data_IF_918534823352
#
_entry.id   IF_918534823352
#
_cell.length_a   1.000
_cell.length_b   1.000
_cell.length_c   1.000
_cell.angle_alpha   90.00
_cell.angle_beta   90.00
_cell.angle_gamma   90.00
#
_symmetry.space_group_name_H-M   'P 1'
#
loop_
_entity.id
_entity.type
_entity.pdbx_description
1 polymer ?
#
# COMPACT_ATOMS: atom_id res chain seq x y z
N UNK A 1 1.72 0.62 -2.13
CA UNK A 1 1.62 2.01 -1.31
C UNK A 1 3.01 1.98 -0.53
N UNK A 2 2.63 1.19 0.90
CA UNK A 2 3.97 0.68 1.59
C UNK A 2 5.12 0.26 0.51
N UNK A 3 6.15 0.49 0.78
CA UNK A 3 6.81 0.02 -0.23
C UNK A 3 7.40 0.28 -1.54
N UNK A 4 6.37 0.95 -1.51
CA UNK A 4 6.20 2.11 -3.14
C UNK A 4 5.83 2.91 -3.24
N UNK A 5 4.93 3.90 -2.67
CA UNK A 5 5.45 5.25 -2.52
C UNK A 5 5.66 5.70 -1.39
N UNK A 6 6.09 5.16 0.12
CA UNK A 6 6.79 5.67 0.90
C UNK A 6 6.86 4.33 1.75
N UNK A 7 7.91 4.53 2.92
CA UNK A 7 7.68 3.54 4.04
C UNK A 7 6.87 4.08 5.61
N UNK A 8 6.07 3.67 5.96
CA UNK A 8 5.49 4.34 7.26
C UNK A 8 5.98 3.66 8.12
N UNK A 9 6.92 2.38 8.49
CA UNK A 9 6.88 1.30 9.22
C UNK A 9 7.44 1.89 10.69
N UNK A 10 8.64 3.03 10.63
CA UNK A 10 8.61 3.18 11.47
C UNK A 10 7.41 4.12 12.41
N UNK A 11 6.71 4.81 11.96
CA UNK A 11 5.52 5.69 12.51
C UNK A 11 4.22 4.79 12.75
N UNK A 12 4.31 3.50 11.61
CA UNK A 12 3.35 2.54 12.27
C UNK A 12 3.77 2.09 13.63
N UNK A 13 4.69 1.30 13.72
CA UNK A 13 5.49 0.82 15.39
C UNK A 13 5.49 1.67 16.06
N UNK A 14 5.56 3.29 16.56
CA UNK A 14 5.54 3.93 17.01
C UNK A 14 3.69 4.01 17.83
N UNK A 15 3.05 4.45 16.90
CA UNK A 15 1.81 4.81 17.09
C UNK A 15 0.67 3.34 17.55
N UNK A 16 1.22 2.14 16.92
CA UNK A 16 0.74 0.88 17.40
C UNK A 16 1.19 0.47 18.85
N UNK A 17 2.56 1.09 19.31
CA UNK A 17 3.32 1.01 20.58
C UNK A 17 2.18 1.30 21.64
N UNK A 18 1.75 2.82 21.05
CA UNK A 18 1.12 3.45 22.20
C UNK A 18 0.10 2.68 22.39
N UNK A 19 -1.04 2.05 21.32
CA UNK A 19 -2.11 1.56 20.84
C UNK A 19 -2.19 0.58 22.44
N UNK A 20 -1.17 -0.30 21.88
CA UNK A 20 -0.77 -1.63 22.92
C UNK A 20 -0.77 -1.65 24.42
N UNK A 21 0.30 -0.43 24.86
CA UNK A 21 0.23 0.00 25.57
C UNK A 21 -1.40 0.36 26.87
N UNK A 22 -2.24 1.47 25.96
CA UNK A 22 -3.04 2.26 26.37
C UNK A 22 -3.78 0.78 26.57
N UNK A 23 -3.90 0.00 25.77
CA UNK A 23 -4.77 -1.36 25.73
C UNK A 23 -4.79 -2.10 27.21
N UNK A 24 -3.62 -2.30 27.82
CA UNK A 24 -3.60 -3.06 28.80
C UNK A 24 -3.70 -4.79 28.54
N UNK A 25 -3.63 -5.18 26.95
CA UNK A 25 -3.69 -6.29 27.19
C UNK A 25 -2.36 -7.43 26.76
N UNK A 26 -1.32 -7.02 26.42
CA UNK A 26 -0.20 -7.55 26.82
C UNK A 26 0.79 -6.44 26.67
N UNK A 27 1.90 -6.78 27.16
CA UNK A 27 3.54 -6.27 27.58
C UNK A 27 4.09 -6.71 26.14
N UNK A 28 3.59 -5.71 25.02
CA UNK A 28 4.80 -6.13 23.92
C UNK A 28 5.29 -4.55 23.13
N UNK A 29 6.37 -5.20 22.90
CA UNK A 29 6.78 -3.78 21.87
C UNK A 29 7.14 -4.00 20.34
N UNK A 30 6.50 -3.67 19.45
CA UNK A 30 6.98 -3.63 17.71
C UNK A 30 7.70 -2.92 17.42
N UNK A 31 8.80 -3.79 16.83
CA UNK A 31 10.01 -2.72 16.22
C UNK A 31 9.46 -2.65 14.59
N UNK A 32 10.33 -1.56 13.70
CA UNK A 32 10.10 -1.29 12.59
C UNK A 32 10.27 -2.30 11.74
N UNK A 33 11.00 -3.34 12.12
CA UNK A 33 11.16 -4.78 11.25
C UNK A 33 9.87 -5.13 11.68
N UNK A 34 9.46 -5.61 12.53
CA UNK A 34 8.03 -6.31 13.15
C UNK A 34 7.25 -6.14 12.21
N UNK A 35 6.60 -4.72 11.75
CA UNK A 35 5.60 -3.72 10.53
C UNK A 35 6.46 -3.91 9.28
N UNK A 36 7.61 -4.29 8.84
CA UNK A 36 8.26 -4.22 7.84
C UNK A 36 7.97 -5.69 7.07
N UNK A 37 8.11 -6.87 8.38
CA UNK A 37 7.90 -8.19 8.14
C UNK A 37 6.04 -8.65 7.64
N UNK A 38 5.19 -7.29 7.72
CA UNK A 38 4.14 -7.99 8.18
C UNK A 38 3.41 -6.65 7.03
N UNK A 39 4.02 -6.09 6.23
CA UNK A 39 3.43 -4.73 5.09
C UNK A 39 2.96 -5.42 3.69
N UNK A 40 1.83 -5.13 3.54
CA UNK A 40 1.10 -5.62 2.46
C UNK A 40 0.08 -6.61 2.50
N UNK A 41 0.39 -7.40 3.47
CA UNK A 41 -0.78 -8.93 4.12
C UNK A 41 -1.91 -7.85 4.81
N UNK A 42 -3.09 -8.63 4.93
CA UNK A 42 -4.33 -8.03 5.31
C UNK A 42 -4.32 -7.77 6.86
N UNK A 43 -5.13 -6.96 7.03
CA UNK A 43 -5.21 -6.31 8.59
C UNK A 43 -5.67 -7.65 9.98
N UNK A 44 -6.19 -8.64 9.37
CA UNK A 44 -6.48 -9.75 9.96
C UNK A 44 -5.65 -10.54 10.18
N UNK A 45 -4.46 -11.05 9.27
CA UNK A 45 -3.33 -11.59 8.91
C UNK A 45 -2.15 -11.27 10.07
N UNK A 46 -2.18 -9.59 9.53
CA UNK A 46 -1.11 -8.92 10.35
C UNK A 46 -1.56 -9.15 11.68
N UNK A 47 -2.73 -8.97 12.65
CA UNK A 47 -2.95 -9.38 14.00
C UNK A 47 -2.59 -11.01 14.15
N UNK A 48 -3.18 -11.75 13.24
CA UNK A 48 -2.57 -13.70 13.45
C UNK A 48 -1.04 -13.55 13.96
N UNK A 49 -0.40 -12.42 13.30
CA UNK A 49 1.25 -13.04 12.86
C UNK A 49 1.61 -12.15 14.01
N UNK A 50 1.52 -10.82 14.32
CA UNK A 50 2.07 -10.17 15.66
C UNK A 50 1.53 -10.22 16.86
N UNK A 51 -0.17 -10.38 17.05
CA UNK A 51 -0.72 -11.16 18.67
C UNK A 51 -1.10 -12.38 18.86
N UNK A 52 -0.32 -13.15 18.65
CA UNK A 52 -0.67 -14.92 18.88
C UNK A 52 -1.19 -15.01 20.04
N UNK A 53 -0.59 -14.43 21.28
CA UNK A 53 -1.19 -14.57 22.18
C UNK A 53 -2.39 -14.40 23.07
N UNK A 54 -2.82 -13.50 21.73
CA UNK A 54 -4.76 -13.04 22.62
C UNK A 54 -5.35 -14.11 21.95
N UNK A 55 -6.62 -14.23 22.31
CA UNK A 55 -7.57 -14.75 21.59
C UNK A 55 -8.01 -13.84 20.54
N UNK A 56 -8.74 -14.56 19.59
CA UNK A 56 -9.21 -13.93 18.38
C UNK A 56 -9.78 -12.93 18.50
N UNK A 57 -11.11 -12.80 19.32
CA UNK A 57 -11.82 -11.40 20.00
C UNK A 57 -11.19 -10.41 20.58
N UNK A 58 -9.60 -10.38 21.22
CA UNK A 58 -8.94 -9.59 21.77
C UNK A 58 -8.21 -9.22 20.73
N UNK A 59 -7.37 -9.68 20.23
CA UNK A 59 -6.77 -9.09 18.67
C UNK A 59 -7.37 -8.43 17.80
N UNK A 60 -8.80 -8.84 17.63
CA UNK A 60 -9.81 -7.79 16.58
C UNK A 60 -9.92 -6.87 17.44
N UNK A 61 -10.11 -6.41 18.70
CA UNK A 61 -10.03 -5.09 19.37
C UNK A 61 -9.09 -4.18 19.76
N UNK A 62 -7.48 -5.10 19.42
CA UNK A 62 -6.34 -4.47 19.66
C UNK A 62 -6.61 -3.56 18.29
N UNK A 63 -6.62 -4.87 17.50
CA UNK A 63 -6.21 -4.51 16.42
C UNK A 63 -7.25 -3.35 15.97
N UNK A 64 -8.31 -2.81 15.72
CA UNK A 64 -9.52 -1.82 15.87
C UNK A 64 -9.28 -0.48 16.67
N UNK A 65 -8.17 -1.07 17.52
CA UNK A 65 -7.96 0.47 18.17
C UNK A 65 -6.39 0.99 17.61
N UNK A 66 -5.39 -0.23 17.24
CA UNK A 66 -4.15 -0.14 16.40
C UNK A 66 -4.39 0.76 14.71
N UNK A 67 -5.28 0.23 14.37
CA UNK A 67 -5.43 1.08 12.95
C UNK A 67 -6.20 2.36 12.85
N UNK A 68 -6.77 2.74 14.32
CA UNK A 68 -7.58 4.07 14.27
C UNK A 68 -6.62 5.06 14.79
N UNK A 69 -5.49 4.88 15.35
CA UNK A 69 -4.45 5.30 16.20
C UNK A 69 -3.75 5.81 15.12
N UNK A 70 -3.01 4.57 14.09
CA UNK A 70 -2.14 4.83 13.37
C UNK A 70 -2.49 6.12 12.21
N UNK A 71 -4.04 6.10 11.83
CA UNK A 71 -4.61 6.51 10.88
C UNK A 71 -4.40 8.36 11.44
N UNK A 72 -4.66 7.95 12.88
CA UNK A 72 -4.78 9.73 13.16
C UNK A 72 -3.20 10.21 12.99
N UNK A 73 -2.17 9.38 13.57
CA UNK A 73 -0.97 9.15 13.65
C UNK A 73 -0.32 9.68 11.75
N UNK A 74 -0.22 8.98 11.49
CA UNK A 74 -0.05 8.94 10.23
C UNK A 74 -0.39 10.10 9.47
N UNK A 75 -1.30 10.66 9.84
CA UNK A 75 -1.97 12.11 8.98
C UNK A 75 -1.65 13.44 9.53
N UNK A 76 -1.10 13.36 10.77
CA UNK A 76 -0.46 14.28 11.60
C UNK A 76 1.11 14.16 11.18
N UNK A 77 1.65 12.78 11.05
CA UNK A 77 3.35 12.92 11.47
C UNK A 77 3.84 12.36 9.67
N UNK A 78 2.93 11.38 9.02
CA UNK A 78 3.26 10.75 7.60
C UNK A 78 4.16 9.61 8.13
N UNK A 79 5.19 9.52 6.98
CA UNK A 79 6.03 8.11 7.21
C UNK A 79 7.12 8.75 6.12
N UNK A 80 7.94 7.99 5.52
CA UNK A 80 9.03 8.66 4.44
C UNK A 80 8.55 8.55 3.21
N UNK A 81 8.25 9.33 2.48
CA UNK A 81 8.37 9.60 0.81
C UNK A 81 9.11 8.76 0.26
N UNK A 82 9.33 7.88 -0.81
CA UNK A 82 10.65 7.38 -1.12
C UNK A 82 10.51 8.86 -2.03
N UNK A 83 12.44 9.12 -2.48
CA UNK A 83 12.58 10.08 -3.28
C UNK A 83 11.81 9.96 -4.37
N UNK A 84 11.85 11.56 -5.21
CA UNK A 84 10.85 12.14 -6.26
C UNK A 84 9.53 11.21 -6.55
N UNK A 85 9.03 11.00 -5.36
CA UNK A 85 7.41 10.38 -5.43
C UNK A 85 6.45 11.36 -5.99
N UNK A 86 6.86 13.03 -5.34
CA UNK A 86 5.40 13.63 -5.51
C UNK A 86 5.32 14.42 -6.59
N UNK A 87 6.85 14.72 -7.79
CA UNK A 87 7.14 15.37 -8.93
C UNK A 87 6.73 14.12 -9.99
N UNK A 88 7.46 13.24 -9.27
CA UNK A 88 7.04 11.99 -10.64
C UNK A 88 5.29 11.52 -10.82
N UNK A 89 4.37 11.90 -9.95
CA UNK A 89 3.18 11.13 -9.63
C UNK A 89 2.59 12.57 -10.42
N UNK A 90 3.26 14.21 -10.32
CA UNK A 90 3.00 15.24 -10.87
C UNK A 90 2.70 15.46 -12.34
N UNK A 91 4.07 14.48 -12.70
CA UNK A 91 4.25 14.34 -14.25
C UNK A 91 3.22 13.58 -15.04
N UNK A 92 3.28 11.95 -14.30
CA UNK A 92 2.52 11.11 -14.97
C UNK A 92 1.09 11.29 -14.53
N UNK A 93 0.53 11.81 -14.06
CA UNK A 93 -0.91 12.78 -13.92
C UNK A 93 -1.10 13.47 -15.47
N UNK A 94 -0.44 14.10 -15.84
CA UNK A 94 -0.69 15.15 -17.16
C UNK A 94 -1.11 13.43 -18.36
N UNK A 95 -0.91 12.35 -18.23
CA UNK A 95 -0.97 11.47 -19.29
C UNK A 95 -1.51 10.11 -19.13
N UNK A 96 -1.68 10.30 -17.67
CA UNK A 96 -2.59 8.24 -17.38
C UNK A 96 -3.27 8.86 -16.07
N UNK A 97 -4.78 8.28 -15.74
CA UNK A 97 -5.36 8.39 -14.41
C UNK A 97 -4.47 7.39 -13.57
N UNK A 98 -4.28 8.12 -12.26
CA UNK A 98 -3.85 7.52 -11.34
C UNK A 98 -4.44 6.91 -9.85
N UNK A 99 -4.36 6.14 -9.76
CA UNK A 99 -4.95 5.10 -8.79
C UNK A 99 -4.25 4.13 -7.28
N UNK A 100 -5.08 4.06 -6.37
CA UNK A 100 -4.59 3.37 -5.27
C UNK A 100 -4.90 2.18 -4.93
N UNK A 101 -4.62 1.15 -5.04
CA UNK A 101 -5.00 -0.02 -3.77
C UNK A 101 -3.84 -0.53 -3.43
N UNK A 102 -4.80 -0.81 -2.16
CA UNK A 102 -3.63 -1.44 -0.99
C UNK A 102 -4.50 -2.49 0.31
N UNK A 103 -3.69 -3.34 0.63
CA UNK A 103 -4.32 -4.15 1.83
C UNK A 103 -4.61 -3.60 3.13
N UNK A 104 -4.54 -2.32 2.91
CA UNK A 104 -4.53 -1.97 4.80
C UNK A 104 -6.26 -1.40 4.98
N UNK A 105 -5.97 -1.19 6.17
CA UNK A 105 -6.94 -0.73 6.50
C UNK A 105 -8.21 0.78 6.27
N UNK A 106 -9.18 0.58 6.06
CA UNK A 106 -10.24 1.78 5.99
C UNK A 106 -9.79 3.28 6.18
N UNK A 107 -9.80 4.51 5.91
CA UNK A 107 -8.89 5.61 6.26
C UNK A 107 -7.54 5.95 6.27
N UNK A 108 -6.80 4.39 6.04
CA UNK A 108 -5.03 4.79 6.02
C UNK A 108 -4.53 5.50 4.75
N UNK A 109 -4.85 5.01 3.32
CA UNK A 109 -4.88 5.66 2.08
C UNK A 109 -5.52 7.00 2.23
N UNK A 110 -6.30 7.46 3.22
CA UNK A 110 -7.21 8.53 3.26
C UNK A 110 -5.94 9.49 4.50
N UNK A 111 -5.06 8.84 5.06
CA UNK A 111 -4.07 9.53 5.99
C UNK A 111 -3.01 9.82 5.52
N UNK A 112 -2.71 9.04 4.14
CA UNK A 112 -1.47 9.50 3.44
C UNK A 112 -1.85 10.88 3.07
N UNK A 113 -2.92 10.71 1.72
CA UNK A 113 -3.20 11.70 0.65
C UNK A 113 -3.31 12.98 1.81
N UNK A 114 -4.31 13.07 2.88
CA UNK A 114 -4.38 14.12 3.94
C UNK A 114 -2.54 14.79 4.04
N UNK A 115 -1.90 13.93 4.51
CA UNK A 115 -0.74 14.54 5.16
C UNK A 115 0.27 15.27 3.99
N UNK A 116 0.41 14.37 2.77
CA UNK A 116 1.17 15.15 1.68
C UNK A 116 0.15 15.84 0.61
N UNK A 117 -1.07 16.31 0.75
CA UNK A 117 -1.71 17.33 0.21
C UNK A 117 -1.90 16.38 -1.46
N UNK A 118 -1.43 15.14 -1.23
CA UNK A 118 -1.75 14.47 -2.89
C UNK A 118 -3.82 13.90 -3.63
N UNK A 119 -4.22 14.80 -3.10
CA UNK A 119 -5.20 14.28 -3.36
C UNK A 119 -6.11 14.49 -4.91
N UNK A 120 -5.41 15.91 -5.16
CA UNK A 120 -5.42 15.93 -6.44
C UNK A 120 -4.83 15.11 -7.83
N UNK A 121 -4.12 14.17 -7.02
CA UNK A 121 -3.35 13.69 -7.82
C UNK A 121 -4.57 11.92 -8.41
N UNK A 122 -4.90 11.62 -7.46
CA UNK A 122 -5.59 10.21 -8.03
C UNK A 122 -6.68 10.05 -7.96
N UNK A 123 -7.62 9.49 -9.24
CA UNK A 123 -9.01 9.94 -9.38
C UNK A 123 -9.72 8.96 -8.26
N UNK A 124 -9.14 7.97 -8.13
CA UNK A 124 -9.77 6.65 -6.99
C UNK A 124 -8.85 5.78 -6.59
N UNK A 125 -9.80 5.65 -5.39
CA UNK A 125 -8.97 4.82 -4.40
C UNK A 125 -9.61 3.70 -3.72
N UNK A 126 -8.96 2.37 -3.37
CA UNK A 126 -9.84 1.02 -2.90
C UNK A 126 -8.94 0.30 -1.46
N UNK A 127 -9.64 -0.28 -0.94
CA UNK A 127 -8.91 -0.69 0.45
C UNK A 127 -9.02 -1.95 0.44
N UNK A 128 -8.91 -3.08 1.76
CA UNK A 128 -9.18 -4.61 2.03
C UNK A 128 -10.30 -3.64 3.27
N UNK A 129 -9.78 -2.19 3.78
CA UNK A 129 -10.71 -2.34 4.69
C UNK A 129 -12.09 -1.31 4.41
N UNK A 130 -12.05 -1.47 3.25
CA UNK A 130 -13.52 -0.69 2.72
C UNK A 130 -14.31 -1.60 2.29
N UNK A 131 -14.02 -3.01 2.26
CA UNK A 131 -14.83 -3.86 1.58
C UNK A 131 -14.38 -5.79 1.88
N UNK A 132 -13.58 -5.73 2.59
CA UNK A 132 -12.73 -7.06 2.74
C UNK A 132 -12.79 -8.00 1.66
N UNK A 133 -12.99 -7.45 -0.12
CA UNK A 133 -11.85 -8.18 -1.08
C UNK A 133 -10.32 -8.00 -0.78
N UNK A 134 -9.97 -9.31 -1.40
CA UNK A 134 -8.51 -9.27 -1.73
C UNK A 134 -7.84 -8.45 -2.65
N UNK A 135 -6.95 -8.22 -2.85
CA UNK A 135 -6.29 -7.09 -3.67
C UNK A 135 -6.49 -7.36 -4.86
N UNK A 136 -6.40 -8.29 -5.86
CA UNK A 136 -6.65 -8.36 -7.12
C UNK A 136 -8.21 -8.76 -7.33
N UNK A 137 -9.01 -8.59 -6.22
CA UNK A 137 -10.71 -8.24 -6.72
C UNK A 137 -10.85 -6.48 -6.37
N UNK A 138 -9.79 -6.23 -5.60
CA UNK A 138 -10.00 -4.62 -5.11
C UNK A 138 -9.10 -3.78 -6.89
N UNK A 139 -8.38 -4.43 -7.19
CA UNK A 139 -7.63 -3.86 -8.98
C UNK A 139 -8.92 -3.90 -9.73
N UNK A 140 -9.55 -5.34 -9.66
CA UNK A 140 -10.22 -5.70 -11.03
C UNK A 140 -11.91 -4.58 -10.43
N UNK A 141 -12.41 -4.58 -9.51
CA UNK A 141 -13.51 -3.60 -8.65
C UNK A 141 -13.36 -2.14 -9.17
N UNK A 142 -11.66 -1.42 -8.74
CA UNK A 142 -11.39 -0.02 -9.01
C UNK A 142 -11.74 0.00 -11.07
N UNK A 143 -11.12 -0.89 -11.01
CA UNK A 143 -10.83 -1.01 -12.44
C UNK A 143 -11.78 -0.91 -13.32
N UNK A 144 -12.86 -1.62 -13.24
CA UNK A 144 -14.63 -1.81 -13.76
C UNK A 144 -15.02 -0.39 -13.62
N UNK A 145 -15.39 -0.21 -12.26
CA UNK A 145 -16.14 1.43 -11.75
C UNK A 145 -15.50 2.62 -12.63
N UNK A 146 -14.22 2.66 -13.04
CA UNK A 146 -13.70 3.32 -13.39
C UNK A 146 -13.73 3.77 -15.14
N UNK A 147 -13.94 2.53 -15.77
CA UNK A 147 -13.81 2.25 -17.33
C UNK A 147 -12.69 2.43 -17.69
N UNK A 148 -11.58 1.58 -16.90
CA UNK A 148 -10.31 1.42 -17.64
C UNK A 148 -10.17 0.37 -18.38
N UNK A 149 -9.66 0.75 -19.70
CA UNK A 149 -9.58 -0.06 -20.69
C UNK A 149 -8.14 -0.68 -20.57
N UNK A 150 -6.88 -0.28 -19.95
CA UNK A 150 -5.65 -0.71 -19.74
C UNK A 150 -5.31 -0.27 -18.93
N UNK A 151 -4.38 -1.11 -17.76
CA UNK A 151 -3.92 -0.85 -16.44
C UNK A 151 -2.70 -1.15 -16.39
N UNK A 152 -1.74 -0.80 -15.53
CA UNK A 152 -0.53 -1.74 -14.66
C UNK A 152 -0.38 -1.18 -13.38
N UNK A 153 0.10 -2.32 -12.67
CA UNK A 153 -0.16 -1.83 -11.14
C UNK A 153 1.61 -1.89 -10.85
N UNK A 154 1.90 -0.93 -9.93
CA UNK A 154 3.21 -0.94 -9.70
C UNK A 154 3.36 -1.37 -8.02
N UNK A 155 3.84 -2.06 -7.97
CA UNK A 155 3.74 -2.85 -6.06
C UNK A 155 5.65 -3.22 -5.88
N UNK A 156 5.53 -3.55 -4.81
CA UNK A 156 6.93 -4.23 -4.41
C UNK A 156 7.06 -5.45 -3.70
N UNK A 157 6.28 -6.33 -3.59
CA UNK A 157 6.27 -7.22 -2.73
C UNK A 157 5.50 -8.65 -4.53
N UNK A 158 5.88 -10.39 -4.02
CA UNK A 158 5.39 -11.14 -4.68
C UNK A 158 4.16 -11.18 -4.73
N UNK A 159 3.39 -10.96 -3.61
CA UNK A 159 1.87 -10.69 -3.62
C UNK A 159 0.86 -9.61 -4.49
N UNK A 160 1.69 -8.61 -5.04
CA UNK A 160 1.10 -7.69 -5.42
C UNK A 160 1.23 -8.19 -7.05
N UNK A 161 2.43 -8.62 -7.51
CA UNK A 161 2.55 -9.62 -8.61
C UNK A 161 1.23 -9.74 -9.14
N UNK A 162 1.34 -11.10 -7.91
CA UNK A 162 0.09 -12.18 -8.19
C UNK A 162 -1.15 -11.80 -7.96
N UNK A 163 -1.44 -10.57 -7.32
CA UNK A 163 -2.83 -9.47 -7.64
C UNK A 163 -2.82 -9.22 -8.48
N UNK A 164 -2.55 -8.53 -9.49
CA UNK A 164 -2.13 -8.00 -10.77
C UNK A 164 -2.57 -8.86 -11.84
N UNK A 165 -1.73 -10.06 -11.77
CA UNK A 165 -2.01 -11.57 -13.02
C UNK A 165 -3.63 -11.91 -12.49
N UNK A 166 -3.88 -11.67 -11.27
CA UNK A 166 -5.19 -11.85 -11.23
C UNK A 166 -6.57 -11.15 -11.30
N UNK A 167 -6.11 -10.11 -11.41
CA UNK A 167 -6.95 -8.38 -11.53
C UNK A 167 -6.97 -8.93 -13.43
N UNK A 168 -5.42 -9.00 -14.34
CA UNK A 168 -5.49 -8.85 -15.42
C UNK A 168 -4.84 -7.89 -15.95
N UNK A 169 -3.93 -6.96 -15.06
CA UNK A 169 -3.11 -6.16 -15.47
C UNK A 169 -2.17 -6.21 -15.38
N UNK A 170 -0.86 -5.21 -15.82
CA UNK A 170 0.33 -5.63 -15.86
C UNK A 170 1.07 -5.22 -15.08
N UNK A 171 2.39 -5.24 -14.59
CA UNK A 171 3.08 -5.33 -13.83
C UNK A 171 4.25 -4.55 -13.72
N UNK A 172 4.48 -3.57 -12.67
CA UNK A 172 5.91 -2.70 -12.63
C UNK A 172 6.23 -3.07 -11.41
N UNK A 173 7.87 -3.64 -11.00
CA UNK A 173 8.52 -4.30 -10.13
C UNK A 173 8.83 -2.59 -9.26
N UNK A 174 8.48 -2.60 -8.06
CA UNK A 174 9.43 -1.23 -7.70
C UNK A 174 10.31 -1.99 -6.23
N UNK A 175 11.78 -2.56 -7.34
CA UNK A 175 12.55 -3.21 -6.32
C UNK A 175 13.50 -2.45 -5.10
N UNK A 176 13.30 -1.12 -5.02
CA UNK A 176 13.52 -0.51 -4.35
C UNK A 176 12.65 -0.70 -2.62
N UNK A 177 11.40 -1.13 -3.10
CA UNK A 177 10.49 -1.22 -2.20
C UNK A 177 11.22 -2.59 -0.83
N UNK A 178 9.83 -3.21 -0.20
CA UNK A 178 10.52 -4.68 0.79
C UNK A 178 10.61 -5.94 0.31
N UNK A 179 10.58 -6.50 -0.72
CA UNK A 179 10.01 -7.67 -1.45
C UNK A 179 10.80 -7.83 -2.49
N UNK A 180 10.81 -8.69 -3.21
CA UNK A 180 11.18 -9.24 -4.40
C UNK A 180 10.19 -10.06 -4.91
N UNK A 181 10.83 -10.40 -6.64
CA UNK A 181 9.98 -11.01 -7.46
C UNK A 181 10.38 -12.58 -7.77
N UNK A 182 10.14 -13.37 -7.97
CA UNK A 182 10.33 -14.67 -8.49
C UNK A 182 10.19 -14.63 -10.15
N UNK A 183 9.47 -13.63 -10.89
CA UNK A 183 9.05 -13.74 -12.32
C UNK A 183 10.24 -12.94 -13.22
N UNK A 184 10.66 -12.42 -13.92
CA UNK A 184 11.02 -11.87 -14.89
C UNK A 184 9.81 -10.90 -15.18
N UNK A 185 9.88 -9.64 -14.67
CA UNK A 185 9.30 -8.28 -14.43
C UNK A 185 10.07 -7.08 -15.38
N UNK A 186 9.12 -5.54 -15.80
CA UNK A 186 10.19 -4.65 -15.36
C UNK A 186 10.22 -4.13 -14.35
N UNK A 187 11.42 -3.74 -13.82
CA UNK A 187 11.74 -3.52 -12.46
C UNK A 187 11.98 -1.64 -12.49
N UNK A 188 11.45 -0.82 -11.70
CA UNK A 188 12.22 0.30 -11.18
C UNK A 188 13.16 -0.13 -10.09
N UNK A 189 14.53 0.74 -10.10
CA UNK A 189 15.53 1.34 -8.67
C UNK A 189 15.29 2.22 -7.60
N UNK A 190 14.36 3.00 -8.89
CA UNK A 190 13.70 4.38 -7.75
C UNK A 190 12.69 4.40 -8.21
N UNK A 191 11.46 5.36 -7.40
CA UNK A 191 10.19 5.92 -8.17
C UNK A 191 10.67 6.61 -9.35
N UNK A 192 11.40 7.61 -9.86
CA UNK A 192 11.72 8.56 -10.72
C UNK A 192 11.63 7.98 -12.03
N UNK A 193 12.36 6.82 -12.09
CA UNK A 193 12.50 6.27 -13.19
C UNK A 193 11.39 5.72 -14.29
N UNK A 194 9.87 5.71 -13.23
CA UNK A 194 9.04 5.97 -13.86
C UNK A 194 9.12 6.58 -15.34
N UNK A 195 9.51 8.32 -14.76
CA UNK A 195 9.83 9.34 -15.59
C UNK A 195 10.26 8.55 -17.21
N UNK A 196 11.57 7.82 -16.63
CA UNK A 196 12.16 7.60 -17.97
C UNK A 196 11.67 6.13 -18.68
N UNK A 197 10.58 4.94 -17.98
CA UNK A 197 9.88 4.09 -18.36
C UNK A 197 8.62 4.61 -19.05
N UNK A 198 8.22 5.80 -19.07
CA UNK A 198 7.27 6.93 -19.77
C UNK A 198 7.42 6.82 -21.03
N UNK A 199 8.42 7.53 -20.90
CA UNK A 199 9.67 8.60 -22.33
C UNK A 199 10.02 7.37 -23.17
N UNK A 200 10.09 6.04 -22.72
CA UNK A 200 10.36 4.71 -23.37
C UNK A 200 9.65 4.05 -24.13
N UNK A 201 8.08 4.16 -23.80
CA UNK A 201 6.54 3.63 -23.92
C UNK A 201 6.87 2.04 -22.91
N UNK A 202 7.86 2.16 -21.84
CA UNK A 202 7.57 0.75 -20.75
C UNK A 202 6.30 0.58 -19.88
N UNK A 203 5.64 1.72 -19.75
CA UNK A 203 4.68 2.04 -18.68
C UNK A 203 3.23 1.34 -20.23
N UNK A 204 3.53 1.64 -21.24
CA UNK A 204 2.30 1.16 -22.35
C UNK A 204 2.60 -0.12 -22.61
N UNK A 205 4.08 -0.63 -22.60
CA UNK A 205 3.89 -1.72 -22.96
C UNK A 205 3.78 -2.89 -21.99
N UNK A 206 3.97 -1.99 -20.58
CA UNK A 206 3.44 -3.22 -19.39
C UNK A 206 2.36 -3.37 -19.47
N UNK A 207 1.17 -1.62 -19.65
CA UNK A 207 -0.33 -2.42 -19.50
C UNK A 207 -0.80 -3.47 -20.41
N UNK A 208 -1.70 -3.81 -19.63
CA UNK A 208 -2.57 -5.04 -20.26
C UNK A 208 -4.20 -4.32 -20.71
N UNK A 209 -4.70 -4.85 -21.35
CA UNK A 209 -6.49 -4.88 -21.42
C UNK A 209 -7.18 -5.52 -20.62
N UNK A 210 -8.21 -4.97 -20.60
CA UNK A 210 -8.77 -5.75 -19.57
C UNK A 210 -10.80 -5.70 -19.97
#
# INVERSE_FOLDING_TARGET
MDGTLWDSAENVAKSWNEAIVKSGLLKKELTTADIQGVMGKTMDVIADILFPELTKKMRMSLLEKCCQEENDYLREHGGILYPGVAETLAELKKQYGLYIVSNCQKGYIEAFLDHYKLWDYFSDIECYGNNLLQKGENIRLLATRNGLKKAVYVGDIQADYEASKQAGVGFIHAGYGFGTIDDTVPELLTFEELLTFNQRGTIEGAMREL
#
